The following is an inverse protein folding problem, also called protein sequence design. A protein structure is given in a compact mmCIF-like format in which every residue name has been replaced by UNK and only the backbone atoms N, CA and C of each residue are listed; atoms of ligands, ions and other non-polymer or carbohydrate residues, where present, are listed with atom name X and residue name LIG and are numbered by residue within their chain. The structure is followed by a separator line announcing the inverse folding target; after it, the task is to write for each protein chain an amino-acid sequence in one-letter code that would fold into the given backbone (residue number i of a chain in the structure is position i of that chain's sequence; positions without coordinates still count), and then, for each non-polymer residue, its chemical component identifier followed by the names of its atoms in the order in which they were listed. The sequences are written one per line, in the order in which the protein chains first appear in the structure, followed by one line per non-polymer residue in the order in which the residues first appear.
data_IF_226177254866
#
_entry.id   IF_226177254866
#
_cell.length_a   1.000
_cell.length_b   1.000
_cell.length_c   1.000
_cell.angle_alpha   90.00
_cell.angle_beta   90.00
_cell.angle_gamma   90.00
#
_symmetry.space_group_name_H-M   'P 1'
#
loop_
_entity.id
_entity.type
_entity.pdbx_description
1 polymer ?
#
# COMPACT_ATOMS: atom_id res chain seq x y z
N UNK A 1 -2.06 -13.83 11.67
CA UNK A 1 -2.40 -12.23 11.88
C UNK A 1 -3.34 -11.55 11.99
N UNK A 2 -3.56 -10.69 12.42
CA UNK A 2 -4.80 -10.00 12.68
C UNK A 2 -6.00 -10.30 11.49
N UNK A 3 -7.54 -10.14 12.08
CA UNK A 3 -8.77 -10.28 10.90
C UNK A 3 -8.67 -8.23 10.85
N UNK A 4 -9.10 -8.56 9.35
CA UNK A 4 -9.83 -7.47 7.94
C UNK A 4 -10.30 -6.53 8.99
N UNK A 5 -10.95 -6.43 10.39
CA UNK A 5 -11.71 -5.90 11.34
C UNK A 5 -10.88 -5.42 11.97
N UNK A 6 -9.92 -6.20 12.73
CA UNK A 6 -9.19 -5.33 13.82
C UNK A 6 -8.11 -4.44 13.25
N UNK A 7 -8.04 -5.02 11.82
CA UNK A 7 -6.33 -3.70 11.02
C UNK A 7 -7.70 -2.77 10.97
N UNK A 8 -8.76 -2.92 10.21
CA UNK A 8 -9.76 -1.44 10.57
C UNK A 8 -9.30 -0.34 11.68
N UNK A 9 -9.81 -1.16 12.72
CA UNK A 9 -9.61 -0.49 14.23
C UNK A 9 -7.96 0.28 14.19
N UNK A 10 -7.21 -0.61 14.12
CA UNK A 10 -5.73 -0.37 14.51
C UNK A 10 -5.29 0.95 13.52
N UNK A 11 -5.82 0.96 12.24
CA UNK A 11 -5.63 1.99 11.48
C UNK A 11 -6.99 3.13 11.36
N UNK A 12 -7.97 3.18 12.18
CA UNK A 12 -8.87 3.84 12.24
C UNK A 12 -8.69 5.56 12.44
N UNK A 13 -7.41 5.84 13.15
CA UNK A 13 -6.73 7.54 13.37
C UNK A 13 -6.00 8.00 11.48
N UNK A 14 -5.89 7.10 10.86
CA UNK A 14 -5.32 6.99 9.38
C UNK A 14 -6.38 8.07 8.85
N UNK A 15 -5.97 9.28 8.45
CA UNK A 15 -6.88 10.06 7.05
C UNK A 15 -6.36 9.58 5.80
N UNK A 16 -7.33 8.17 5.49
CA UNK A 16 -7.40 7.85 4.38
C UNK A 16 -7.94 8.68 3.08
N UNK A 17 -9.30 9.59 3.71
CA UNK A 17 -9.48 10.91 2.65
C UNK A 17 -8.76 11.68 2.32
N UNK A 18 -7.96 12.29 2.90
CA UNK A 18 -6.70 13.47 2.58
C UNK A 18 -5.51 12.80 1.92
N UNK A 19 -5.17 11.08 1.93
CA UNK A 19 -4.36 10.55 1.39
C UNK A 19 -4.89 10.58 -0.13
N UNK A 20 -6.42 9.70 -0.34
CA UNK A 20 -6.85 9.83 -1.85
C UNK A 20 -6.89 11.31 -2.27
N UNK A 21 -7.10 12.37 -1.26
CA UNK A 21 -7.66 13.79 -2.09
C UNK A 21 -6.10 14.23 -2.74
N UNK A 22 -4.94 13.65 -2.28
CA UNK A 22 -3.58 13.99 -2.47
C UNK A 22 -3.81 13.06 -3.88
N UNK A 23 -3.69 12.23 -3.82
CA UNK A 23 -3.29 10.85 -4.70
C UNK A 23 -4.03 11.23 -6.32
N UNK A 24 -5.67 11.69 -6.09
CA UNK A 24 -6.65 12.51 -6.96
C UNK A 24 -5.70 13.72 -7.84
N UNK A 25 -6.10 14.34 -6.92
CA UNK A 25 -5.08 15.81 -7.43
C UNK A 25 -3.51 15.70 -8.19
N UNK A 26 -3.06 14.83 -7.93
CA UNK A 26 -1.62 14.25 -8.62
C UNK A 26 -1.88 13.47 -9.88
N UNK A 27 -3.11 12.79 -9.85
CA UNK A 27 -3.54 12.26 -11.18
C UNK A 27 -3.91 12.90 -12.00
N UNK A 28 -5.42 14.50 -11.80
CA UNK A 28 -5.19 15.25 -12.19
C UNK A 28 -4.74 16.45 -12.73
N UNK A 29 -3.72 16.71 -12.14
CA UNK A 29 -2.67 17.62 -12.79
C UNK A 29 -1.55 17.11 -14.05
N UNK A 30 -1.77 15.91 -13.77
CA UNK A 30 -0.83 14.59 -14.74
C UNK A 30 -1.39 14.32 -15.82
N UNK A 31 -2.75 13.77 -15.45
CA UNK A 31 -3.33 13.09 -16.48
C UNK A 31 -5.02 13.40 -16.06
N UNK A 32 -5.17 15.10 -17.05
CA UNK A 32 -6.48 15.60 -17.39
C UNK A 32 -7.71 14.38 -17.53
N UNK A 33 -8.53 13.90 -16.78
CA UNK A 33 -9.56 12.86 -17.78
C UNK A 33 -9.31 11.24 -17.68
N UNK A 34 -8.57 11.20 -16.99
CA UNK A 34 -8.28 9.50 -16.10
C UNK A 34 -9.25 9.42 -15.57
N UNK A 35 -9.73 7.94 -15.64
CA UNK A 35 -11.30 7.16 -15.16
C UNK A 35 -10.98 5.40 -14.87
N UNK A 36 -9.81 5.05 -15.14
CA UNK A 36 -9.79 3.67 -14.87
C UNK A 36 -8.26 3.78 -13.64
N UNK A 37 -8.82 3.14 -12.37
CA UNK A 37 -7.42 2.77 -11.35
C UNK A 37 -7.54 1.78 -10.84
N UNK A 38 -6.11 1.38 -10.69
CA UNK A 38 -5.69 0.04 -10.40
C UNK A 38 -5.28 0.32 -8.95
N UNK A 39 -5.50 -0.02 -7.78
CA UNK A 39 -4.91 -0.31 -6.24
C UNK A 39 -4.00 -1.73 -6.17
N UNK A 40 -3.24 -1.35 -6.14
CA UNK A 40 -2.10 -3.10 -5.44
C UNK A 40 -1.94 -2.95 -4.11
N UNK A 41 -2.29 -4.19 -3.72
CA UNK A 41 -2.36 -4.06 -2.00
C UNK A 41 -3.44 -3.07 -1.17
N UNK A 42 -4.25 -3.04 -1.53
CA UNK A 42 -5.72 -2.42 -1.57
C UNK A 42 -5.98 -2.56 -0.21
N UNK A 43 -5.65 -3.94 0.14
CA UNK A 43 -6.04 -4.17 1.68
C UNK A 43 -7.81 -4.17 1.55
N UNK A 44 -8.40 -3.29 2.67
CA UNK A 44 -9.63 -3.50 2.90
C UNK A 44 -10.48 -2.09 1.99
N UNK A 45 -9.98 -1.80 1.30
CA UNK A 45 -10.20 -0.66 0.29
C UNK A 45 -10.44 0.66 0.80
N UNK A 46 -10.18 1.11 2.05
CA UNK A 46 -9.83 2.48 2.68
C UNK A 46 -9.58 3.82 1.99
N UNK A 47 -8.15 3.60 1.01
CA UNK A 47 -8.09 4.76 0.05
C UNK A 47 -9.31 4.60 -1.10
N UNK A 48 -9.97 3.09 -1.44
CA UNK A 48 -10.98 3.28 -2.65
C UNK A 48 -12.26 4.00 -2.57
N UNK A 49 -12.92 3.56 -0.88
CA UNK A 49 -14.10 4.40 -0.36
C UNK A 49 -14.45 5.80 -1.46
N UNK A 50 -12.41 6.23 -1.00
CA UNK A 50 -12.80 8.28 -1.48
C UNK A 50 -12.74 8.02 -2.93
N UNK A 51 -11.87 7.24 -3.28
CA UNK A 51 -10.94 7.27 -4.73
C UNK A 51 -12.41 7.04 -6.17
N UNK A 52 -13.28 6.50 -5.53
CA UNK A 52 -14.23 5.77 -5.94
C UNK A 52 -15.07 6.85 -6.97
N UNK A 53 -15.06 7.77 -5.99
CA UNK A 53 -15.80 8.91 -6.40
C UNK A 53 -15.07 9.67 -7.56
N UNK A 54 -13.96 9.19 -7.92
CA UNK A 54 -13.63 10.11 -9.59
C UNK A 54 -12.87 8.70 -10.19
N UNK A 55 -13.32 7.73 -9.62
CA UNK A 55 -12.48 6.47 -10.83
C UNK A 55 -12.92 5.13 -10.34
N UNK A 56 -13.20 4.46 -11.92
CA UNK A 56 -13.33 3.06 -11.63
C UNK A 56 -12.37 2.33 -11.43
N UNK A 57 -12.45 2.17 -10.19
CA UNK A 57 -11.51 0.84 -9.00
C UNK A 57 -11.31 -0.34 -9.56
N UNK A 58 -10.04 -0.85 -9.74
CA UNK A 58 -10.07 -2.33 -10.09
C UNK A 58 -9.03 -2.39 -8.23
N UNK A 59 -9.25 -3.21 -7.67
CA UNK A 59 -8.05 -3.70 -6.41
C UNK A 59 -7.56 -5.40 -6.83
N UNK A 60 -6.74 -4.99 -6.18
CA UNK A 60 -5.55 -6.33 -5.95
C UNK A 60 -4.94 -6.48 -4.86
N UNK A 61 -5.11 -7.51 -3.70
CA UNK A 61 -4.05 -7.81 -2.65
C UNK A 61 -4.26 -9.56 -2.31
N UNK A 62 -3.15 -9.89 -2.17
CA UNK A 62 -3.12 -10.92 -1.14
C UNK A 62 -4.05 -11.55 -0.48
N UNK A 63 -4.55 -11.21 0.17
CA UNK A 63 -5.46 -11.53 1.35
C UNK A 63 -6.83 -11.14 1.29
N UNK A 64 -7.68 -12.64 1.56
CA UNK A 64 -8.81 -13.14 0.34
C UNK A 64 -10.01 -11.87 1.57
N UNK A 65 -9.73 -12.02 2.80
CA UNK A 65 -10.43 -11.67 3.96
C UNK A 65 -10.09 -9.90 4.22
N UNK A 66 -9.52 -9.40 3.61
CA UNK A 66 -9.67 -8.47 3.20
C UNK A 66 -10.19 -7.57 2.15
N UNK A 67 -9.83 -8.91 1.06
CA UNK A 67 -11.18 -8.05 -0.11
C UNK A 67 -12.34 -8.02 0.10
N UNK A 68 -13.07 -9.17 0.52
CA UNK A 68 -14.24 -9.12 1.58
C UNK A 68 -14.70 -7.48 2.15
N UNK A 69 -13.79 -7.04 2.91
CA UNK A 69 -14.18 -5.74 3.28
C UNK A 69 -14.44 -4.67 2.37
N UNK A 70 -13.16 -4.95 1.12
CA UNK A 70 -13.28 -3.91 0.34
C UNK A 70 -14.58 -3.64 -0.93
N UNK A 71 -15.05 -4.78 -0.75
CA UNK A 71 -16.25 -5.59 -1.83
C UNK A 71 -17.47 -4.74 -0.73
N UNK A 72 -17.26 -4.83 0.45
CA UNK A 72 -18.69 -4.23 1.15
C UNK A 72 -18.32 -2.70 1.67
N UNK A 73 -17.52 -1.94 1.21
CA UNK A 73 -16.92 -0.95 1.08
C UNK A 73 -16.79 -0.32 -0.01
N UNK A 74 -16.52 -0.63 -1.00
CA UNK A 74 -17.14 -0.35 -2.29
C UNK A 74 -17.38 -1.22 -3.49
N UNK A 75 -18.99 -1.47 -3.56
CA UNK A 75 -19.63 -2.63 -3.99
C UNK A 75 -19.30 -2.17 -5.76
N UNK A 76 -19.05 -1.42 -5.87
CA UNK A 76 -18.57 -0.73 -7.54
C UNK A 76 -17.64 -1.32 -7.71
N UNK A 77 -16.60 -1.43 -7.29
CA UNK A 77 -15.22 -1.79 -7.50
C UNK A 77 -14.93 -3.28 -7.62
N UNK A 78 -14.37 -3.61 -8.70
CA UNK A 78 -13.44 -5.01 -9.17
C UNK A 78 -12.42 -5.42 -8.12
N UNK A 79 -12.70 -6.69 -6.89
CA UNK A 79 -11.72 -6.82 -6.30
C UNK A 79 -11.61 -8.29 -6.70
N UNK A 80 -9.66 -8.43 -6.84
CA UNK A 80 -9.47 -10.00 -7.04
C UNK A 80 -8.33 -10.38 -6.38
N UNK A 81 -8.04 -11.34 -5.71
CA UNK A 81 -7.26 -11.93 -5.09
C UNK A 81 -5.69 -12.11 -6.28
N UNK A 82 -4.54 -12.07 -5.94
CA UNK A 82 -3.74 -11.83 -6.48
C UNK A 82 -2.18 -11.34 -5.63
N UNK A 83 -1.03 -11.24 -6.65
CA UNK A 83 0.27 -11.37 -6.10
C UNK A 83 0.48 -9.58 -7.06
N UNK A 84 1.21 -9.01 -6.66
CA UNK A 84 1.30 -7.16 -7.39
C UNK A 84 2.81 -7.65 -8.04
N UNK A 85 3.32 -8.91 -7.90
CA UNK A 85 4.60 -9.32 -8.59
C UNK A 85 4.38 -9.92 -9.99
N UNK A 86 2.94 -10.42 -9.96
CA UNK A 86 2.56 -11.45 -11.22
C UNK A 86 1.30 -11.57 -11.27
N UNK A 87 0.55 -10.34 -12.03
CA UNK A 87 -0.77 -10.11 -12.06
C UNK A 87 -1.07 -10.10 -13.93
N UNK A 88 -2.04 -10.27 -14.32
CA UNK A 88 -2.47 -10.25 -15.70
C UNK A 88 -4.28 -9.65 -15.77
N UNK A 89 -4.50 -9.16 -15.88
CA UNK A 89 -5.59 -8.30 -15.89
C UNK A 89 -5.75 -7.68 -17.37
N UNK A 90 -7.58 -8.04 -17.88
CA UNK A 90 -8.12 -7.78 -18.92
C UNK A 90 -8.44 -6.44 -19.10
N UNK A 91 -7.83 -5.43 -18.77
CA UNK A 91 -8.01 -4.09 -19.00
C UNK A 91 -6.23 -3.38 -18.39
N UNK A 92 -6.34 -1.91 -19.32
CA UNK A 92 -5.78 -1.12 -19.08
C UNK A 92 -6.16 0.02 -17.97
N UNK A 93 -5.11 0.91 -17.37
CA UNK A 93 -5.63 1.62 -16.05
C UNK A 93 -4.90 3.21 -16.91
N UNK A 94 -5.44 4.07 -16.29
CA UNK A 94 -4.64 5.51 -15.89
C UNK A 94 -4.22 5.76 -15.39
N UNK A 95 -4.34 4.90 -13.74
CA UNK A 95 -3.51 4.76 -13.03
C UNK A 95 -3.22 3.81 -12.20
N UNK A 96 -1.98 3.65 -11.71
CA UNK A 96 -2.18 2.30 -10.78
C UNK A 96 -1.53 3.14 -9.59
N UNK A 97 -1.89 2.46 -8.14
CA UNK A 97 -1.33 2.92 -6.77
C UNK A 97 -0.96 1.97 -5.99
N UNK A 98 0.35 1.94 -5.37
CA UNK A 98 0.36 0.68 -4.48
C UNK A 98 0.86 2.22 -3.13
N UNK A 99 -0.05 1.97 -2.20
CA UNK A 99 0.07 2.88 -1.04
C UNK A 99 0.56 2.24 0.38
N UNK A 100 0.22 3.35 1.45
CA UNK A 100 0.87 2.64 2.37
C UNK A 100 2.16 1.93 2.60
N UNK A 101 2.75 2.12 2.03
CA UNK A 101 4.22 1.25 2.01
C UNK A 101 4.30 -0.33 1.38
N UNK A 102 3.05 -0.83 0.83
CA UNK A 102 2.76 -1.96 0.82
C UNK A 102 3.92 -2.53 -0.13
N UNK A 103 4.88 -2.23 -0.56
CA UNK A 103 5.79 -2.04 -1.88
C UNK A 103 6.72 -3.00 -1.08
N UNK A 104 6.58 -2.03 0.18
CA UNK A 104 7.77 -3.08 1.02
C UNK A 104 7.43 -5.14 1.28
N UNK A 105 6.52 -5.31 1.17
CA UNK A 105 6.09 -6.57 1.65
C UNK A 105 6.97 -7.17 0.06
N UNK A 106 7.08 -6.67 -0.85
CA UNK A 106 8.08 -7.56 -1.95
C UNK A 106 9.66 -8.30 -1.58
N UNK A 107 9.66 -7.58 -0.75
CA UNK A 107 11.37 -7.66 0.19
C UNK A 107 12.29 -6.94 -0.96
N UNK A 108 12.69 -7.52 -2.16
CA UNK A 108 13.81 -7.32 -2.78
C UNK A 108 13.64 -6.41 -4.12
N UNK A 109 14.62 -6.13 -4.40
CA UNK A 109 14.55 -5.19 -5.81
C UNK A 109 14.12 -5.76 -6.89
N UNK A 110 14.53 -7.28 -7.03
CA UNK A 110 13.94 -8.07 -8.09
C UNK A 110 12.80 -8.03 -7.98
N UNK A 111 12.00 -8.15 -6.91
CA UNK A 111 10.10 -8.47 -7.00
C UNK A 111 9.88 -6.88 -7.10
N UNK A 112 10.57 -5.74 -6.62
CA UNK A 112 9.57 -4.87 -7.28
C UNK A 112 10.27 -4.16 -8.66
N UNK A 113 11.18 -4.72 -9.44
CA UNK A 113 11.21 -4.61 -10.54
C UNK A 113 10.15 -5.13 -11.34
N UNK A 114 9.81 -6.92 -10.97
CA UNK A 114 8.60 -7.73 -11.29
C UNK A 114 7.38 -6.31 -11.20
N UNK A 115 7.43 -6.18 -9.84
CA UNK A 115 6.05 -5.32 -9.76
C UNK A 115 6.02 -3.93 -10.79
N UNK A 116 6.77 -3.19 -11.03
CA UNK A 116 7.12 -1.74 -11.57
C UNK A 116 6.96 -2.84 -13.31
N UNK A 117 7.35 -3.76 -13.97
CA UNK A 117 6.66 -4.16 -15.08
C UNK A 117 5.19 -4.81 -15.16
N UNK A 118 4.79 -5.05 -14.35
CA UNK A 118 3.40 -5.61 -14.37
C UNK A 118 2.95 -4.64 -14.12
N UNK A 119 2.77 -3.30 -13.32
CA UNK A 119 2.15 -2.24 -13.36
C UNK A 119 2.90 -1.92 -14.89
N UNK A 120 3.94 -1.83 -15.71
CA UNK A 120 3.46 -0.69 -16.94
C UNK A 120 2.90 -1.89 -17.70
N UNK A 121 2.73 -3.19 -17.68
CA UNK A 121 2.38 -3.73 -18.97
C UNK A 121 0.66 -3.34 -18.35
N UNK A 122 -0.05 -2.98 -17.53
CA UNK A 122 -1.57 -2.56 -17.22
C UNK A 122 -1.68 -0.86 -17.55
N UNK A 123 -1.01 0.04 -17.73
CA UNK A 123 -0.81 1.63 -17.90
C UNK A 123 -1.40 1.41 -19.10
N UNK A 124 -1.83 2.28 -19.21
CA UNK A 124 -2.88 2.92 -20.74
C UNK A 124 -1.10 3.88 -21.03
N UNK A 125 -1.51 4.12 -22.30
CA UNK A 125 -0.53 5.20 -23.08
C UNK A 125 -0.80 6.64 -22.19
N UNK A 126 0.22 7.35 -21.53
CA UNK A 126 -0.02 8.42 -21.10
C UNK A 126 -0.39 8.20 -19.25
N UNK A 127 -0.63 6.76 -19.04
CA UNK A 127 -1.02 5.97 -17.78
C UNK A 127 0.55 6.40 -16.76
N UNK A 128 -0.12 6.33 -15.56
CA UNK A 128 0.64 6.53 -14.61
C UNK A 128 0.67 6.03 -13.46
N UNK A 129 2.36 5.39 -12.68
CA UNK A 129 2.50 4.87 -11.77
C UNK A 129 2.83 5.22 -10.04
N UNK A 130 1.98 5.20 -9.18
CA UNK A 130 2.34 5.93 -7.79
C UNK A 130 2.82 4.74 -6.90
N UNK A 131 3.62 4.53 -6.12
CA UNK A 131 4.29 4.01 -5.03
C UNK A 131 4.82 4.79 -4.05
N UNK A 132 4.35 4.38 -2.77
CA UNK A 132 4.57 4.77 -1.90
C UNK A 132 5.20 4.06 -0.57
N UNK A 133 6.81 4.93 -0.67
CA UNK A 133 7.71 3.39 -0.29
C UNK A 133 7.76 3.49 1.02
N UNK A 134 8.27 2.14 1.52
CA UNK A 134 8.42 1.98 3.15
C UNK A 134 9.87 2.80 3.52
N UNK A 135 10.44 2.69 4.65
CA UNK A 135 11.41 3.28 5.45
C UNK A 135 12.81 2.93 4.30
N UNK A 136 13.64 3.89 4.14
CA UNK A 136 15.66 3.63 3.38
C UNK A 136 16.35 2.85 4.96
N UNK A 137 17.31 2.03 4.47
CA UNK A 137 18.02 1.45 5.35
C UNK A 137 18.85 2.71 6.41
N UNK A 138 18.86 4.19 5.99
CA UNK A 138 18.80 4.87 6.90
C UNK A 138 18.07 5.45 7.76
N UNK A 139 16.91 5.60 7.66
CA UNK A 139 15.38 5.76 8.15
C UNK A 139 15.07 4.68 9.41
N UNK A 140 15.16 3.36 9.16
CA UNK A 140 15.07 2.38 9.82
C UNK A 140 16.02 2.08 11.35
N UNK A 141 15.39 1.73 12.02
CA UNK A 141 15.69 2.07 13.47
C UNK A 141 15.92 0.86 14.06
N UNK A 142 16.45 -0.52 13.99
CA UNK A 142 16.60 -1.72 14.67
C UNK A 142 16.68 -1.07 16.28
N UNK A 143 15.76 -2.26 16.98
CA UNK A 143 16.05 -1.97 18.07
C UNK A 143 15.01 -1.07 19.27
N UNK A 144 14.23 -0.49 18.22
CA UNK A 144 13.14 0.66 19.28
C UNK A 144 11.76 -0.09 19.52
N UNK A 145 11.23 0.31 20.33
CA UNK A 145 9.77 -0.26 20.16
C UNK A 145 8.94 1.16 20.23
N UNK A 146 7.66 0.38 19.65
CA UNK A 146 6.34 1.24 19.69
C UNK A 146 4.97 0.87 19.90
N UNK A 147 4.61 1.66 20.72
CA UNK A 147 2.99 1.77 20.65
C UNK A 147 1.85 1.75 20.58
N UNK A 148 0.71 1.34 20.10
CA UNK A 148 -0.39 2.15 19.67
C UNK A 148 -1.10 1.58 19.90
N UNK A 149 -2.53 2.30 20.84
CA UNK A 149 -4.02 1.89 21.13
C UNK A 149 -4.98 2.71 20.25
N UNK A 150 -5.78 1.75 20.32
CA UNK A 150 -6.84 2.25 19.24
C UNK A 150 -8.24 1.31 19.60
N UNK A 151 -9.35 2.26 19.45
CA UNK A 151 -10.51 1.71 20.08
C UNK A 151 -11.81 1.97 19.36
N UNK A 152 -12.73 1.31 19.03
CA UNK A 152 -13.71 1.28 17.84
C UNK A 152 -14.68 0.55 18.05
N UNK A 153 -15.79 0.47 17.60
CA UNK A 153 -17.08 0.08 17.91
C UNK A 153 -16.93 -1.03 19.14
N UNK A 154 -16.71 -0.42 19.68
CA UNK A 154 -16.79 -1.67 21.27
C UNK A 154 -15.46 -2.57 21.44
N UNK A 155 -14.48 -2.40 20.39
CA UNK A 155 -12.83 -3.24 20.06
C UNK A 155 -12.18 -2.20 20.90
N UNK A 156 -11.24 -2.72 21.69
CA UNK A 156 -10.29 -2.04 21.87
C UNK A 156 -8.82 -3.06 21.96
N UNK A 157 -7.82 -2.04 20.95
CA UNK A 157 -6.35 -3.06 20.57
C UNK A 157 -5.28 -2.07 21.56
N UNK A 158 -4.63 -2.94 21.80
CA UNK A 158 -3.00 -2.63 22.02
C UNK A 158 -2.00 -3.14 21.10
N UNK A 159 -1.25 -2.44 20.57
CA UNK A 159 -0.40 -3.10 19.73
C UNK A 159 0.99 -2.52 20.49
N UNK A 160 2.00 -3.72 21.00
CA UNK A 160 3.23 -3.36 20.63
C UNK A 160 4.30 -3.90 19.73
N UNK A 161 5.39 -3.02 19.02
CA UNK A 161 5.75 -3.57 18.17
C UNK A 161 7.06 -3.32 18.75
N UNK A 162 8.04 -4.22 18.30
CA UNK A 162 9.89 -4.13 18.09
C UNK A 162 10.08 -4.43 16.51
N UNK A 163 11.26 -3.55 16.63
CA UNK A 163 12.32 -3.00 15.30
C UNK A 163 12.88 -4.03 15.27
N UNK A 164 13.50 -4.56 14.45
CA UNK A 164 14.12 -4.83 14.26
C UNK A 164 15.28 -5.73 12.49
N UNK A 165 16.10 -5.69 12.23
CA UNK A 165 16.70 -6.15 10.91
C UNK A 165 17.32 -7.70 10.71
N UNK A 166 16.91 -7.48 9.29
CA UNK A 166 17.75 -9.07 8.94
C UNK A 166 18.00 -9.29 7.40
N UNK A 167 19.41 -9.83 7.31
CA UNK A 167 19.92 -10.04 6.13
C UNK A 167 18.77 -8.52 4.82
N UNK A 168 19.12 -7.24 5.69
CA UNK A 168 18.48 -5.89 4.36
C UNK A 168 17.25 -5.86 4.55
N UNK A 169 16.52 -6.72 5.59
CA UNK A 169 14.88 -6.80 5.22
C UNK A 169 14.32 -5.89 7.27
N UNK A 170 13.81 -5.23 6.88
CA UNK A 170 13.20 -4.58 8.70
C UNK A 170 12.08 -6.04 8.79
N UNK A 171 12.30 -5.94 9.80
CA UNK A 171 11.23 -7.06 11.10
C UNK A 171 10.63 -6.07 11.97
N UNK A 172 9.36 -6.08 11.99
CA UNK A 172 7.99 -5.04 12.75
C UNK A 172 7.90 -6.05 13.21
N UNK A 173 7.88 -6.50 14.77
CA UNK A 173 7.51 -8.03 15.39
C UNK A 173 6.23 -7.33 16.29
N UNK A 174 5.32 -7.35 16.21
CA UNK A 174 4.09 -6.93 16.61
C UNK A 174 3.14 -8.15 18.07
N UNK A 175 2.83 -7.59 18.76
CA UNK A 175 2.24 -8.29 19.85
C UNK A 175 1.09 -7.40 19.88
N UNK A 176 -0.43 -8.05 19.76
CA UNK A 176 -1.67 -7.45 19.86
C UNK A 176 -2.56 -8.10 20.93
N UNK A 177 -2.80 -7.17 21.92
CA UNK A 177 -4.23 -7.48 23.09
C UNK A 177 -5.19 -6.78 22.36
N UNK A 178 -6.58 -7.77 21.94
CA UNK A 178 -7.65 -7.14 21.55
C UNK A 178 -8.70 -7.69 22.34
N UNK A 179 -9.48 -6.45 23.09
CA UNK A 179 -10.11 -6.50 24.05
C UNK A 179 -11.69 -6.64 23.36
N UNK A 180 -12.95 -7.17 23.59
CA UNK A 180 -14.11 -7.31 22.90
C UNK A 180 -14.94 -7.27 24.02
N UNK A 181 -16.51 -7.40 24.01
CA UNK A 181 -17.20 -7.96 24.87
C UNK A 181 -16.89 -9.36 25.63
N UNK A 182 -16.25 -10.62 24.35
CA UNK A 182 -16.35 -11.78 24.65
C UNK A 182 -14.87 -12.11 25.50
N UNK A 183 -14.06 -11.32 25.94
CA UNK A 183 -13.06 -10.97 26.31
C UNK A 183 -11.92 -10.35 25.92
N UNK A 184 -10.56 -10.96 26.14
CA UNK A 184 -9.43 -10.34 25.51
C UNK A 184 -8.62 -11.39 25.11
N UNK A 185 -7.94 -11.37 23.48
CA UNK A 185 -7.10 -12.15 22.83
C UNK A 185 -6.14 -11.61 22.72
N UNK A 186 -5.34 -12.73 22.43
CA UNK A 186 -3.77 -12.37 21.89
C UNK A 186 -3.32 -12.79 20.27
N UNK A 187 -2.69 -12.15 19.63
CA UNK A 187 -2.18 -12.31 18.55
C UNK A 187 -0.82 -11.50 18.36
N UNK A 188 -0.09 -12.46 17.61
CA UNK A 188 1.22 -12.21 16.86
C UNK A 188 1.32 -12.09 15.13
N UNK A 189 2.13 -10.79 15.35
CA UNK A 189 2.37 -10.81 13.71
C UNK A 189 3.79 -10.43 13.28
N UNK A 190 4.22 -10.97 12.35
CA UNK A 190 5.68 -10.11 12.13
C UNK A 190 5.48 -9.62 10.65
N UNK A 191 5.62 -8.34 10.16
CA UNK A 191 5.47 -7.59 9.22
C UNK A 191 7.54 -7.69 8.34
N UNK A 192 7.49 -8.21 7.44
CA UNK A 192 9.05 -8.25 6.80
C UNK A 192 8.96 -7.21 5.86
N UNK A 193 9.15 -6.12 5.52
CA UNK A 193 9.34 -5.46 4.57
C UNK A 193 10.63 -5.03 3.69
N UNK A 194 11.11 -4.88 2.85
CA UNK A 194 12.79 -4.39 1.81
C UNK A 194 12.61 -2.95 2.43
N UNK A 195 14.41 -2.46 2.99
CA UNK A 195 14.40 -1.60 2.99
C UNK A 195 15.47 -0.82 1.24
N UNK A 196 14.77 -0.39 0.84
CA UNK A 196 15.66 0.12 -0.43
C UNK A 196 15.61 1.73 -0.64
N UNK A 197 17.16 1.87 -0.95
CA UNK A 197 17.23 3.13 -0.98
C UNK A 197 16.63 3.88 -1.83
N UNK A 198 16.70 5.70 -2.04
CA UNK A 198 15.98 6.23 -3.27
C UNK A 198 16.43 5.70 -4.52
N UNK A 199 17.69 5.81 -4.58
CA UNK A 199 18.50 5.16 -6.02
C UNK A 199 18.22 3.89 -6.63
N UNK A 200 18.65 2.68 -6.03
CA UNK A 200 17.59 1.70 -5.84
C UNK A 200 16.28 1.50 -6.84
N UNK A 201 15.50 3.10 -5.80
CA UNK A 201 14.08 2.05 -6.42
C UNK A 201 14.33 3.41 -7.89
N UNK A 202 14.80 4.21 -7.79
CA UNK A 202 15.40 4.73 -8.99
C UNK A 202 15.73 4.02 -10.39
N UNK A 203 16.47 3.23 -9.87
CA UNK A 203 17.68 1.92 -10.94
C UNK A 203 16.17 1.17 -10.94
N UNK A 204 15.35 0.68 -9.93
CA UNK A 204 14.30 -0.47 -10.49
C UNK A 204 13.30 0.04 -11.32
N UNK A 205 12.52 1.66 -11.29
CA UNK A 205 11.71 2.66 -12.45
C UNK A 205 11.94 2.36 -13.58
N UNK A 206 13.86 2.63 -13.92
CA UNK A 206 14.46 2.47 -15.35
C UNK A 206 14.13 1.09 -15.71
N UNK A 207 14.68 0.46 -14.87
CA UNK A 207 15.02 -1.07 -15.37
C UNK A 207 13.42 -1.61 -16.05
N UNK A 208 12.22 -1.11 -15.24
CA UNK A 208 11.29 -1.54 -15.66
C UNK A 208 10.55 -0.65 -16.91
N UNK A 209 11.38 0.28 -17.47
CA UNK A 209 11.07 1.03 -18.99
C UNK A 209 10.14 2.29 -18.84
N UNK A 210 9.90 2.45 -17.37
CA UNK A 210 9.56 4.11 -16.57
C UNK A 210 10.41 5.26 -16.19
N UNK A 211 9.99 6.29 -16.50
CA UNK A 211 10.41 7.21 -16.40
C UNK A 211 9.76 7.67 -14.69
N UNK A 212 10.75 8.13 -13.94
CA UNK A 212 9.94 8.74 -12.16
C UNK A 212 10.71 10.02 -11.60
N UNK A 213 9.43 10.63 -11.06
CA UNK A 213 9.51 11.51 -9.91
C UNK A 213 9.87 10.85 -8.81
N UNK A 214 10.47 11.63 -7.93
CA UNK A 214 10.43 11.58 -6.49
C UNK A 214 10.25 12.51 -5.52
N UNK A 215 8.99 12.73 -5.27
CA UNK A 215 8.94 13.73 -3.80
C UNK A 215 9.09 13.74 -2.39
N UNK A 216 10.03 13.71 -1.71
CA UNK A 216 10.22 13.27 -0.23
C UNK A 216 9.25 13.38 0.79
N UNK A 217 8.18 13.99 0.76
CA UNK A 217 7.14 14.61 1.66
C UNK A 217 6.16 13.73 1.43
N UNK A 218 5.95 13.53 -0.32
CA UNK A 218 4.66 12.35 -0.20
C UNK A 218 2.95 12.29 -0.15
N UNK A 219 2.75 11.43 0.80
CA UNK A 219 1.70 11.14 1.67
C UNK A 219 1.59 11.72 2.59
N UNK A 220 2.76 11.20 3.68
CA UNK A 220 2.68 11.04 5.03
C UNK A 220 4.36 11.41 5.49
N UNK A 221 5.20 11.65 4.62
CA UNK A 221 6.48 12.24 5.13
C UNK A 221 7.25 10.85 4.78
N UNK A 222 6.72 10.38 3.99
CA UNK A 222 7.68 8.92 3.83
C UNK A 222 8.35 8.81 2.29
N UNK A 223 7.60 10.00 1.43
CA UNK A 223 7.97 9.69 0.01
C UNK A 223 7.19 9.59 -0.88
N UNK A 224 7.18 9.62 -2.27
CA UNK A 224 6.06 9.14 -3.04
C UNK A 224 7.12 9.25 -4.59
N UNK A 225 7.14 8.11 -5.44
CA UNK A 225 7.48 8.27 -6.51
C UNK A 225 6.30 7.79 -7.68
N UNK A 226 6.16 8.91 -8.32
CA UNK A 226 4.87 8.89 -9.50
C UNK A 226 6.46 8.79 -10.74
N UNK A 227 5.68 7.59 -11.46
CA UNK A 227 6.87 6.59 -12.27
C UNK A 227 5.33 7.23 -13.59
N UNK A 228 6.02 7.40 -15.21
CA UNK A 228 5.41 7.13 -16.30
C UNK A 228 5.98 6.16 -17.36
N UNK A 229 5.23 6.13 -18.79
CA UNK A 229 6.23 5.41 -19.33
C UNK A 229 6.94 6.38 -20.16
N UNK A 230 8.32 5.28 -20.60
CA UNK A 230 9.13 6.37 -21.31
C UNK A 230 8.36 6.21 -23.08
N UNK A 231 8.22 7.50 -23.23
CA UNK A 231 8.11 7.43 -24.81
C UNK A 231 9.02 6.52 -25.63
#
# INVERSE_FOLDING_TARGET
GISAEYYDVVYSSKNYEREAHVVRRLIAERRPGAQALLDLACGTGAHDLHLSRYYEIDGLDLNPGFLVKARERNGQGRYRQGDMRDFALDRMYDAVICLFSSIGYVQTLDNVRKTLVCCREHLAEGGLVFIEPWFTPDQWQPGTVHVLNAERDGIAICRMGFSAVRGGVSLNLCQYLVGTEDGIEHYEETHEMGLFTVEEMHEAFAAAGLDVEYDPEGLIGRGLYIGSKKE
#
